data_IF_762168453352
#
_entry.id   IF_762168453352
#
_cell.length_a   1.000
_cell.length_b   1.000
_cell.length_c   1.000
_cell.angle_alpha   90.00
_cell.angle_beta   90.00
_cell.angle_gamma   90.00
#
_symmetry.space_group_name_H-M   'P 1'
#
loop_
_entity.id
_entity.type
_entity.pdbx_description
1 polymer ?
#
# COMPACT_ATOMS: atom_id res chain seq x y z
N UNK A 1 -2.44 -6.65 4.75
CA UNK A 1 -1.95 -6.32 3.53
C UNK A 1 -2.93 -5.98 2.02
N UNK A 2 -4.01 -6.93 1.45
CA UNK A 2 -4.57 -6.70 0.43
C UNK A 2 -5.65 -6.07 0.49
N UNK A 3 -6.30 -6.21 1.97
CA UNK A 3 -7.77 -4.60 1.91
C UNK A 3 -6.84 -3.43 2.11
N UNK A 4 -5.88 -3.28 2.92
CA UNK A 4 -5.40 -2.19 2.95
C UNK A 4 -4.79 -1.30 1.57
N UNK A 5 -3.91 -2.09 1.02
CA UNK A 5 -4.08 -1.83 -0.05
C UNK A 5 -4.66 -1.67 -1.39
N UNK A 6 -6.05 -2.21 -1.20
CA UNK A 6 -7.33 -1.68 -2.40
C UNK A 6 -8.18 -0.64 -1.81
N UNK A 7 -7.77 -0.25 -0.32
CA UNK A 7 -8.68 1.38 0.07
C UNK A 7 -7.62 2.04 -0.39
N UNK A 8 -6.29 2.29 -0.53
CA UNK A 8 -5.06 3.18 -1.00
C UNK A 8 -5.57 3.26 -2.26
N UNK A 9 -5.26 1.83 -3.20
CA UNK A 9 -5.70 2.57 -4.59
C UNK A 9 -7.06 3.03 -5.26
N UNK A 10 -8.04 2.64 -4.20
CA UNK A 10 -9.33 3.51 -4.43
C UNK A 10 -9.33 4.57 -4.68
N UNK A 11 -9.38 5.02 -2.93
CA UNK A 11 -8.98 6.82 -2.54
C UNK A 11 -8.25 7.10 -3.67
N UNK A 12 -6.88 6.92 -3.88
CA UNK A 12 -5.81 7.45 -4.79
C UNK A 12 -6.55 7.39 -6.23
N UNK A 13 -7.10 6.74 -6.65
CA UNK A 13 -8.03 6.81 -8.43
C UNK A 13 -9.15 7.65 -8.28
N UNK A 14 -10.08 7.70 -6.82
CA UNK A 14 -11.07 8.41 -6.64
C UNK A 14 -10.45 9.97 -6.13
N UNK A 15 -9.31 10.39 -6.01
CA UNK A 15 -8.96 11.91 -5.69
C UNK A 15 -8.15 12.01 -7.23
N UNK A 16 -7.33 11.05 -7.96
CA UNK A 16 -7.07 11.98 -9.02
C UNK A 16 -7.99 12.14 -10.20
N UNK A 17 -9.68 11.22 -10.03
CA UNK A 17 -10.50 11.38 -11.09
C UNK A 17 -11.37 12.99 -10.58
N UNK A 18 -11.06 13.59 -9.17
CA UNK A 18 -11.75 14.68 -8.97
C UNK A 18 -10.59 15.81 -9.22
N UNK A 19 -9.61 15.63 -9.11
CA UNK A 19 -8.37 16.44 -8.75
C UNK A 19 -7.05 16.00 -10.30
N UNK A 20 -7.05 16.14 -11.01
CA UNK A 20 -6.21 15.70 -12.19
C UNK A 20 -4.98 16.45 -12.24
N UNK A 21 -4.99 17.40 -12.14
CA UNK A 21 -3.83 18.05 -11.91
C UNK A 21 -3.03 18.01 -10.35
N UNK A 22 -3.29 17.36 -9.96
CA UNK A 22 -2.48 16.82 -8.44
C UNK A 22 -1.89 15.23 -8.86
N UNK A 23 -2.23 14.84 -9.63
CA UNK A 23 -0.99 13.14 -10.09
C UNK A 23 -0.03 13.21 -9.53
N UNK A 24 0.98 14.10 -9.41
CA UNK A 24 2.10 13.47 -9.08
C UNK A 24 2.10 13.99 -7.37
N UNK A 25 1.35 14.66 -6.59
CA UNK A 25 1.22 14.61 -5.25
C UNK A 25 0.50 13.06 -4.85
N UNK A 26 -1.12 13.07 -5.31
CA UNK A 26 -1.54 11.99 -5.31
C UNK A 26 -0.77 10.37 -4.96
N UNK A 27 0.04 10.34 -6.55
CA UNK A 27 0.76 9.10 -6.67
C UNK A 27 1.91 9.06 -5.99
N UNK A 28 2.41 10.05 -5.76
CA UNK A 28 4.03 10.06 -4.52
C UNK A 28 3.51 9.31 -2.97
N UNK A 29 2.38 9.85 -3.06
CA UNK A 29 2.10 9.74 -1.36
C UNK A 29 1.42 8.01 -1.50
N UNK A 30 0.37 7.84 -1.97
CA UNK A 30 0.18 6.27 -2.79
C UNK A 30 1.58 5.66 -2.48
N UNK A 31 1.99 5.71 -3.39
CA UNK A 31 3.59 4.50 -3.16
C UNK A 31 3.88 4.94 -2.15
N UNK A 32 3.86 5.29 -1.40
CA UNK A 32 4.53 6.17 0.14
C UNK A 32 3.82 5.25 0.98
N UNK A 33 1.95 5.37 0.75
CA UNK A 33 1.47 4.17 1.48
C UNK A 33 1.54 2.59 1.33
N UNK A 34 1.28 2.32 0.38
CA UNK A 34 1.37 1.00 -0.43
C UNK A 34 2.58 0.23 0.17
N UNK A 35 4.25 0.99 0.39
CA UNK A 35 5.43 0.85 0.77
C UNK A 35 5.45 0.31 2.03
N UNK A 36 4.28 1.22 2.78
CA UNK A 36 4.30 0.58 4.36
C UNK A 36 3.66 -0.45 4.84
N UNK A 37 2.30 -0.59 4.08
CA UNK A 37 1.67 -1.58 3.80
C UNK A 37 2.03 -3.00 3.59
N UNK A 38 2.87 -3.26 2.68
CA UNK A 38 3.75 -4.16 2.14
C UNK A 38 4.77 -4.58 3.48
N UNK A 39 5.45 -3.55 3.78
CA UNK A 39 6.63 -3.62 4.84
C UNK A 39 5.90 -4.60 5.82
N UNK A 40 5.04 -4.22 6.63
CA UNK A 40 4.42 -5.29 7.37
C UNK A 40 3.42 -6.62 6.58
N UNK A 41 3.47 -6.89 5.64
CA UNK A 41 2.58 -7.82 4.70
C UNK A 41 4.19 -9.29 4.90
N UNK A 42 5.48 -8.34 4.68
CA UNK A 42 6.76 -9.01 4.36
C UNK A 42 7.30 -9.18 5.84
N UNK A 43 6.77 -8.24 6.74
CA UNK A 43 7.48 -8.97 8.15
C UNK A 43 6.95 -10.19 8.44
N UNK A 44 5.22 -9.95 8.36
CA UNK A 44 4.64 -11.38 9.04
C UNK A 44 4.63 -12.48 7.90
N UNK A 45 5.36 -12.35 6.92
CA UNK A 45 5.85 -13.19 6.29
C UNK A 45 6.90 -14.11 6.88
N UNK A 46 7.76 -13.34 6.90
CA UNK A 46 9.07 -13.71 7.54
C UNK A 46 9.12 -14.23 8.75
N UNK A 47 8.48 -13.73 9.83
CA UNK A 47 8.00 -14.29 11.04
C UNK A 47 7.25 -15.87 10.93
N UNK A 48 6.30 -15.72 9.88
CA UNK A 48 5.51 -17.27 9.72
C UNK A 48 6.79 -17.97 9.02
N UNK A 49 7.67 -17.45 8.31
CA UNK A 49 8.38 -18.94 7.93
C UNK A 49 9.44 -19.35 8.96
N UNK A 50 9.70 -18.19 9.28
CA UNK A 50 10.83 -18.85 11.03
C UNK A 50 10.04 -19.81 11.64
N UNK A 51 9.03 -19.40 11.96
CA UNK A 51 7.74 -20.24 12.81
C UNK A 51 7.89 -21.66 12.08
N UNK A 52 7.61 -21.55 10.65
CA UNK A 52 7.41 -23.16 10.59
C UNK A 52 8.58 -23.65 9.98
N UNK A 53 9.93 -23.32 10.68
CA UNK A 53 11.65 -24.33 9.62
C UNK A 53 12.42 -24.26 10.84
N UNK A 54 12.11 -22.88 11.31
CA UNK A 54 13.19 -23.10 13.15
C UNK A 54 12.52 -24.09 13.85
#
# INVERSE_FOLDING_TARGET
PALGIGMIGSKAVEALGRNPEAESAIRTTMILALAFAEAIAIYALVVALILKFA
#
